data_IF_314661883217
#
_entry.id   IF_314661883217
#
_cell.length_a   1.000
_cell.length_b   1.000
_cell.length_c   1.000
_cell.angle_alpha   90.00
_cell.angle_beta   90.00
_cell.angle_gamma   90.00
#
_symmetry.space_group_name_H-M   'P 1'
#
loop_
_entity.id
_entity.type
_entity.pdbx_description
1 polymer ?
#
# COMPACT_ATOMS: atom_id res chain seq x y z
N UNK A 1 9.93 1.51 18.28
CA UNK A 1 10.00 -0.10 17.93
C UNK A 1 8.80 -0.81 18.22
N UNK A 2 8.14 -0.81 19.23
CA UNK A 2 7.09 -1.80 20.27
C UNK A 2 6.14 -1.40 19.13
N UNK A 3 6.23 -0.27 18.54
CA UNK A 3 4.00 0.08 18.13
C UNK A 3 4.64 -1.23 16.76
N UNK A 4 5.35 -1.18 16.19
CA UNK A 4 5.82 -2.32 14.67
C UNK A 4 5.79 -3.67 15.10
N UNK A 5 6.05 -3.96 16.75
CA UNK A 5 6.00 -5.50 16.71
C UNK A 5 4.64 -6.03 17.05
N UNK A 6 3.67 -4.89 17.88
CA UNK A 6 2.17 -5.39 18.16
C UNK A 6 1.51 -5.40 16.73
N UNK A 7 1.58 -4.52 16.73
CA UNK A 7 0.36 -4.90 15.11
C UNK A 7 1.02 -6.06 14.49
N UNK A 8 2.07 -6.40 14.00
CA UNK A 8 2.44 -7.17 13.24
C UNK A 8 2.15 -8.82 14.34
N UNK A 9 2.15 -9.02 15.26
CA UNK A 9 1.38 -10.32 16.36
C UNK A 9 0.03 -10.11 15.80
N UNK A 10 -0.84 -9.03 16.10
CA UNK A 10 -2.38 -9.16 15.83
C UNK A 10 -2.57 -9.61 14.05
N UNK A 11 -1.59 -8.62 13.42
CA UNK A 11 -1.72 -9.28 12.21
C UNK A 11 -1.48 -10.88 11.73
N UNK A 12 -0.61 -11.38 12.33
CA UNK A 12 -0.56 -12.77 12.43
C UNK A 12 -1.75 -13.65 13.58
N UNK A 13 -2.12 -12.92 14.50
CA UNK A 13 -3.56 -13.52 15.15
C UNK A 13 -4.79 -13.67 14.28
N UNK A 14 -4.97 -12.57 13.83
CA UNK A 14 -6.04 -12.72 12.80
C UNK A 14 -6.04 -13.23 11.84
N UNK A 15 -4.56 -13.57 10.63
CA UNK A 15 -4.58 -14.27 9.64
C UNK A 15 -5.03 -16.09 10.29
N UNK A 16 -4.43 -16.40 11.32
CA UNK A 16 -4.73 -17.78 11.99
C UNK A 16 -5.89 -18.30 11.80
N UNK A 17 -6.58 -16.90 12.88
CA UNK A 17 -7.97 -17.38 12.72
C UNK A 17 -8.52 -17.73 11.58
N UNK A 18 -8.51 -16.54 10.23
CA UNK A 18 -9.18 -16.59 9.34
C UNK A 18 -8.88 -17.36 8.24
N UNK A 19 -7.49 -18.79 8.63
CA UNK A 19 -6.98 -19.77 8.14
C UNK A 19 -8.35 -20.96 8.75
N UNK A 20 -8.14 -21.10 10.00
CA UNK A 20 -9.04 -22.05 10.84
C UNK A 20 -10.68 -22.32 10.11
N UNK A 21 -10.57 -20.44 10.22
CA UNK A 21 -12.41 -20.46 9.90
C UNK A 21 -12.82 -21.34 9.03
N UNK A 22 -11.38 -21.24 7.65
CA UNK A 22 -12.00 -21.44 6.04
C UNK A 22 -11.85 -23.15 6.39
N UNK A 23 -10.89 -23.58 7.04
CA UNK A 23 -10.34 -24.83 7.28
C UNK A 23 -11.68 -25.23 7.75
N UNK A 24 -12.49 -25.15 9.02
CA UNK A 24 -13.80 -25.60 9.55
C UNK A 24 -14.46 -25.12 8.45
N UNK A 25 -14.74 -24.64 7.44
CA UNK A 25 -15.66 -24.68 6.89
C UNK A 25 -15.97 -25.70 5.32
N UNK A 26 -14.37 -25.62 5.16
CA UNK A 26 -14.29 -26.75 4.24
C UNK A 26 -14.49 -28.15 4.80
N UNK A 27 -13.68 -28.22 5.78
CA UNK A 27 -14.17 -29.56 6.71
C UNK A 27 -15.52 -29.93 6.53
N UNK A 28 -16.79 -28.71 6.89
CA UNK A 28 -18.09 -29.47 7.45
C UNK A 28 -18.77 -29.56 5.84
N UNK A 29 -18.17 -28.72 4.91
CA UNK A 29 -17.91 -29.29 3.42
C UNK A 29 -18.56 -30.73 3.40
N UNK A 30 -16.73 -31.07 3.46
CA UNK A 30 -16.59 -32.13 2.90
C UNK A 30 -17.39 -33.47 3.91
N UNK A 31 -17.77 -33.39 5.30
CA UNK A 31 -18.70 -33.80 6.01
C UNK A 31 -20.04 -34.00 5.83
N UNK A 32 -20.37 -33.16 5.18
CA UNK A 32 -21.70 -32.89 4.22
C UNK A 32 -21.76 -33.88 3.45
N UNK A 33 -20.72 -33.71 2.34
CA UNK A 33 -20.76 -34.88 1.09
C UNK A 33 -19.89 -36.39 1.37
N UNK A 34 -19.76 -36.42 2.57
CA UNK A 34 -19.39 -37.58 2.62
C UNK A 34 -20.53 -38.87 2.78
N UNK A 35 -20.43 -39.79 2.33
CA UNK A 35 -20.63 -41.09 2.05
C UNK A 35 -20.49 -41.93 3.07
N UNK A 36 -20.44 -42.43 4.86
CA UNK A 36 -22.45 -42.20 4.94
C UNK A 36 -22.29 -40.46 5.31
N UNK A 37 -23.49 -40.21 5.49
CA UNK A 37 -23.66 -38.47 5.46
C UNK A 37 -23.33 -38.31 7.39
N UNK A 38 -22.75 -37.05 7.49
CA UNK A 38 -22.33 -36.73 8.78
C UNK A 38 -22.76 -35.28 9.40
N UNK A 39 -23.98 -35.56 8.98
CA UNK A 39 -24.28 -33.69 9.09
C UNK A 39 -24.41 -33.15 10.49
N UNK A 40 -24.04 -34.05 12.21
CA UNK A 40 -23.78 -33.60 12.95
C UNK A 40 -22.51 -32.98 12.93
N UNK A 41 -21.84 -33.57 12.40
CA UNK A 41 -20.41 -33.04 12.71
C UNK A 41 -19.78 -31.57 11.36
N UNK A 42 -20.42 -32.04 10.79
CA UNK A 42 -20.69 -30.77 9.39
C UNK A 42 -21.30 -29.69 10.53
N UNK A 43 -22.61 -29.78 11.07
CA UNK A 43 -22.83 -28.75 12.51
C UNK A 43 -21.91 -28.07 13.73
N UNK A 44 -21.34 -29.42 13.92
CA UNK A 44 -20.17 -29.04 14.82
C UNK A 44 -19.20 -27.84 14.48
N UNK A 45 -18.77 -28.32 13.41
CA UNK A 45 -17.82 -27.64 12.27
C UNK A 45 -18.35 -26.06 12.06
N UNK A 46 -19.38 -26.07 11.72
CA UNK A 46 -19.79 -24.85 11.12
C UNK A 46 -19.85 -23.99 12.78
N UNK A 47 -20.48 -24.29 13.71
CA UNK A 47 -20.29 -23.93 14.95
C UNK A 47 -19.19 -23.25 15.30
N UNK A 48 -18.25 -24.22 15.30
CA UNK A 48 -16.64 -23.86 15.75
C UNK A 48 -16.82 -22.61 14.73
N UNK A 49 -16.64 -22.50 13.46
CA UNK A 49 -15.83 -21.17 12.57
C UNK A 49 -16.83 -20.41 12.84
N UNK A 50 -18.08 -20.49 13.33
CA UNK A 50 -19.00 -19.20 14.30
C UNK A 50 -18.29 -18.53 15.09
N UNK A 51 -18.10 -19.36 15.73
CA UNK A 51 -17.12 -19.00 16.75
C UNK A 51 -15.87 -18.47 17.18
N UNK A 52 -15.20 -18.60 15.69
CA UNK A 52 -14.09 -18.50 15.69
C UNK A 52 -14.05 -16.75 14.95
N UNK A 53 -15.07 -16.90 14.03
CA UNK A 53 -15.62 -15.41 13.54
C UNK A 53 -15.89 -14.44 14.19
N UNK A 54 -16.37 -14.48 15.02
CA UNK A 54 -16.65 -13.16 16.32
C UNK A 54 -15.42 -13.15 17.29
N UNK A 55 -14.14 -14.33 16.81
CA UNK A 55 -12.97 -13.49 17.22
C UNK A 55 -11.79 -12.80 16.69
N UNK A 56 -12.70 -12.85 15.04
CA UNK A 56 -11.76 -11.90 13.89
C UNK A 56 -12.49 -10.55 14.34
N UNK A 57 -11.21 -9.31 14.66
CA UNK A 57 -11.92 -8.04 14.89
C UNK A 57 -12.34 -7.37 13.41
N UNK A 58 -12.75 -6.38 13.32
CA UNK A 58 -13.99 -6.01 12.69
C UNK A 58 -13.19 -5.13 11.28
N UNK A 59 -11.82 -5.02 11.74
CA UNK A 59 -11.05 -4.23 10.37
C UNK A 59 -10.52 -5.55 9.70
N UNK A 60 -10.10 -6.85 10.40
CA UNK A 60 -9.85 -8.06 9.59
C UNK A 60 -11.45 -8.74 8.92
N UNK A 61 -12.41 -8.88 9.28
CA UNK A 61 -13.79 -9.33 8.33
C UNK A 61 -13.94 -7.95 7.20
N UNK A 62 -13.49 -6.62 7.43
CA UNK A 62 -14.28 -5.37 7.00
C UNK A 62 -12.56 -5.57 5.30
N UNK A 63 -11.53 -6.23 5.99
CA UNK A 63 -10.73 -6.39 4.61
C UNK A 63 -10.66 -7.73 3.76
N UNK A 64 -11.05 -8.52 4.76
CA UNK A 64 -11.94 -9.91 3.72
C UNK A 64 -12.35 -9.88 3.18
N UNK A 65 -13.35 -9.42 3.23
CA UNK A 65 -14.74 -8.96 2.75
C UNK A 65 -14.99 -8.05 1.17
N UNK A 66 -13.89 -6.79 1.61
CA UNK A 66 -13.31 -6.36 0.61
C UNK A 66 -12.34 -6.49 -0.85
N UNK A 67 -11.76 -7.58 -0.04
CA UNK A 67 -10.98 -8.83 -1.12
C UNK A 67 -11.37 -9.04 -2.37
N UNK A 68 -12.48 -9.24 -2.60
CA UNK A 68 -12.84 -9.55 -4.01
C UNK A 68 -13.16 -8.27 -5.11
N UNK A 69 -13.58 -7.39 -4.44
CA UNK A 69 -13.74 -5.69 -4.46
C UNK A 69 -12.50 -5.51 -5.25
N UNK A 70 -11.47 -5.65 -4.43
CA UNK A 70 -9.90 -4.76 -4.44
C UNK A 70 -9.18 -5.61 -5.98
N UNK A 71 -9.73 -7.35 -5.26
CA UNK A 71 -9.04 -7.70 -6.88
C UNK A 71 -9.53 -7.76 -8.42
N UNK A 72 -11.36 -7.38 -8.05
CA UNK A 72 -11.40 -6.68 -9.29
C UNK A 72 -11.41 -5.28 -9.71
N UNK A 73 -10.69 -4.54 -9.09
CA UNK A 73 -10.28 -3.28 -9.15
C UNK A 73 -9.03 -3.17 -10.02
N UNK A 74 -8.15 -4.03 -9.47
CA UNK A 74 -6.49 -4.65 -10.12
C UNK A 74 -6.56 -5.14 -10.87
N UNK A 75 -7.79 -6.02 -11.21
CA UNK A 75 -7.85 -6.87 -12.83
C UNK A 75 -8.13 -6.31 -13.95
N UNK A 76 -9.01 -4.73 -13.75
CA UNK A 76 -8.90 -3.54 -14.73
C UNK A 76 -7.44 -3.07 -15.08
N UNK A 77 -7.26 -2.25 -16.53
CA UNK A 77 -6.30 -1.65 -16.79
C UNK A 77 -6.55 -0.39 -16.64
N UNK A 78 -7.34 0.01 -16.20
CA UNK A 78 -7.44 1.39 -15.19
C UNK A 78 -8.33 1.13 -13.69
N UNK A 79 -7.49 2.35 -12.85
CA UNK A 79 -8.02 2.35 -11.40
C UNK A 79 -8.69 4.00 -11.75
N UNK A 80 -9.78 3.70 -11.16
CA UNK A 80 -10.60 4.88 -11.12
C UNK A 80 -11.59 4.99 -9.98
N UNK A 81 -10.54 5.88 -9.26
CA UNK A 81 -10.76 6.89 -7.87
C UNK A 81 -11.87 8.25 -7.82
N UNK A 82 -12.84 8.48 -7.34
CA UNK A 82 -14.12 9.49 -7.53
C UNK A 82 -13.58 9.98 -6.34
N UNK A 83 -13.04 11.24 -6.47
CA UNK A 83 -12.49 12.34 -5.02
C UNK A 83 -13.48 13.42 -5.06
N UNK A 84 -14.50 13.27 -4.62
CA UNK A 84 -15.82 14.40 -4.53
C UNK A 84 -16.13 14.20 -5.86
N UNK A 85 -16.05 15.37 -6.95
CA UNK A 85 -16.85 15.37 -7.84
C UNK A 85 -16.22 15.36 -9.35
N UNK A 86 -15.10 14.85 -8.85
CA UNK A 86 -14.02 14.49 -9.90
C UNK A 86 -13.70 12.50 -9.87
N UNK A 87 -13.28 12.55 -10.76
CA UNK A 87 -12.72 11.15 -11.14
C UNK A 87 -11.09 11.19 -11.39
N UNK A 88 -10.84 10.77 -10.75
CA UNK A 88 -9.24 10.06 -11.20
C UNK A 88 -9.04 8.61 -11.63
N UNK A 89 -8.32 8.99 -12.85
CA UNK A 89 -8.41 7.44 -13.48
C UNK A 89 -6.94 7.77 -13.88
N UNK A 90 -6.20 6.27 -12.32
CA UNK A 90 -4.58 5.70 -13.02
C UNK A 90 -4.86 4.69 -14.20
N UNK A 91 -3.66 4.58 -14.97
CA UNK A 91 -3.64 3.41 -15.56
C UNK A 91 -2.84 2.15 -14.59
N UNK A 92 -3.23 1.50 -14.97
CA UNK A 92 -2.62 0.16 -14.23
C UNK A 92 -1.81 -1.01 -15.06
N UNK A 93 -1.69 -0.46 -15.68
CA UNK A 93 -0.87 -1.56 -17.19
C UNK A 93 0.07 -0.49 -17.60
N UNK A 94 1.57 -0.71 -18.18
CA UNK A 94 1.91 -0.16 -19.00
C UNK A 94 2.51 -1.34 -19.81
N UNK A 95 3.17 -0.57 -21.14
CA UNK A 95 4.13 -1.90 -21.85
C UNK A 95 5.37 -1.17 -21.53
N UNK A 96 6.00 -2.58 -21.84
CA UNK A 96 7.77 -2.57 -21.92
C UNK A 96 8.38 -2.24 -23.50
N UNK A 97 9.32 -1.91 -23.68
CA UNK A 97 10.10 -1.54 -24.74
C UNK A 97 9.83 -2.59 -26.29
N UNK A 98 8.96 -3.68 -25.61
CA UNK A 98 8.40 -5.05 -26.31
C UNK A 98 7.19 -5.31 -26.62
N UNK A 99 6.80 -4.02 -26.43
CA UNK A 99 5.50 -4.21 -26.46
C UNK A 99 4.64 -5.38 -25.20
N UNK A 100 4.99 -5.77 -24.30
CA UNK A 100 4.51 -6.72 -23.19
C UNK A 100 3.69 -5.84 -22.42
N UNK A 101 2.56 -6.13 -21.73
CA UNK A 101 1.79 -5.50 -20.76
C UNK A 101 2.64 -5.89 -19.50
N UNK A 102 2.64 -5.00 -18.87
CA UNK A 102 3.18 -5.25 -17.23
C UNK A 102 2.47 -4.55 -16.54
N UNK A 103 2.07 -4.99 -15.60
CA UNK A 103 0.85 -4.55 -14.42
C UNK A 103 1.81 -3.76 -13.67
N UNK A 104 1.34 -2.63 -13.01
CA UNK A 104 2.01 -1.49 -12.33
C UNK A 104 1.61 -2.52 -10.11
N UNK A 105 0.94 -2.83 -10.61
CA UNK A 105 0.61 -3.62 -9.08
C UNK A 105 0.36 -5.09 -9.53
N UNK A 106 1.18 -6.10 -8.97
CA UNK A 106 0.72 -7.55 -8.70
C UNK A 106 0.23 -7.78 -7.27
N UNK A 107 -1.32 -8.61 -7.65
CA UNK A 107 -1.82 -8.91 -6.11
C UNK A 107 -1.38 -10.50 -6.01
N UNK A 108 -1.17 -10.60 -4.49
CA UNK A 108 -1.33 -12.37 -4.85
C UNK A 108 -1.94 -13.04 -5.18
N UNK A 109 -1.31 -14.51 -5.84
CA UNK A 109 -2.33 -15.56 -5.77
C UNK A 109 -2.55 -16.28 -4.84
N UNK A 110 -2.75 -15.85 -3.71
CA UNK A 110 -3.30 -16.61 -2.24
C UNK A 110 -4.82 -17.06 -2.67
N UNK A 111 -5.05 -18.50 -1.94
CA UNK A 111 -6.18 -18.79 -1.51
C UNK A 111 -6.58 -19.13 -0.34
N UNK A 112 -5.70 -19.32 0.65
CA UNK A 112 -5.35 -19.15 1.72
C UNK A 112 -6.20 -17.74 2.53
N UNK A 113 -7.18 -17.70 3.71
CA UNK A 113 -7.71 -16.90 3.42
C UNK A 113 -6.87 -16.16 4.92
N UNK A 114 -6.15 -16.58 5.30
CA UNK A 114 -4.99 -16.40 6.25
C UNK A 114 -3.79 -15.39 5.54
N UNK A 115 -3.56 -16.19 4.74
CA UNK A 115 -2.46 -15.23 3.66
C UNK A 115 -2.83 -14.15 3.07
N UNK A 116 -4.08 -14.45 2.95
CA UNK A 116 -4.48 -13.15 2.10
C UNK A 116 -4.81 -11.88 3.36
N UNK A 117 -5.52 -12.27 4.84
CA UNK A 117 -5.24 -11.46 5.52
C UNK A 117 -3.86 -10.68 5.93
N UNK A 118 -3.33 -11.55 6.36
CA UNK A 118 -1.31 -11.25 6.44
C UNK A 118 -0.93 -10.32 5.56
N UNK A 119 -1.00 -10.42 3.76
CA UNK A 119 -1.08 -9.33 3.49
C UNK A 119 -1.41 -7.85 3.56
N UNK A 120 -2.93 -8.40 3.47
CA UNK A 120 -3.78 -6.96 3.57
C UNK A 120 -2.92 -6.42 4.57
N UNK A 121 -2.85 -6.61 5.90
CA UNK A 121 -2.40 -6.46 7.01
C UNK A 121 -1.14 -6.16 7.16
N UNK A 122 -0.29 -6.60 6.71
CA UNK A 122 1.50 -6.18 6.27
C UNK A 122 1.41 -5.10 5.50
N UNK A 123 1.34 -5.68 4.03
CA UNK A 123 1.36 -5.18 2.80
C UNK A 123 1.00 -4.22 2.03
N UNK A 124 -0.61 -4.77 1.58
CA UNK A 124 -1.47 -4.27 1.02
C UNK A 124 -1.34 -3.26 0.14
N UNK A 125 -2.19 -2.51 -1.11
CA UNK A 125 -1.84 -2.34 -2.21
C UNK A 125 -1.91 -1.19 -1.89
N UNK A 126 -0.79 -0.19 -2.66
CA UNK A 126 -0.66 1.59 -3.06
C UNK A 126 -1.46 2.76 -2.36
N UNK A 127 -1.51 3.40 -1.28
CA UNK A 127 -2.74 4.21 -0.94
C UNK A 127 -3.09 3.50 0.19
N UNK A 128 -3.29 2.29 0.70
CA UNK A 128 -4.14 1.38 1.53
C UNK A 128 -3.31 1.00 2.47
N UNK A 129 -3.47 1.46 3.78
CA UNK A 129 -2.81 0.83 4.97
C UNK A 129 -2.55 -0.13 5.16
N UNK A 130 -1.02 -0.33 5.42
CA UNK A 130 -0.01 -0.19 5.76
C UNK A 130 1.03 0.39 4.93
N UNK A 131 0.74 0.52 3.64
CA UNK A 131 1.30 0.67 2.34
C UNK A 131 1.17 1.97 2.06
N UNK A 132 2.14 3.24 2.74
CA UNK A 132 1.78 4.42 2.43
C UNK A 132 1.99 4.58 1.29
N UNK A 133 0.77 5.29 0.43
CA UNK A 133 1.79 6.75 -1.29
C UNK A 133 1.80 7.76 -0.88
N UNK A 134 2.28 8.43 -1.64
CA UNK A 134 1.72 10.15 -1.69
C UNK A 134 0.24 10.48 -1.58
N UNK A 135 -0.10 11.81 -2.25
CA UNK A 135 -0.99 12.48 -2.36
C UNK A 135 -1.77 11.08 -3.69
N UNK A 136 -1.25 10.71 -3.95
CA UNK A 136 -1.69 9.44 -5.47
C UNK A 136 -1.44 8.38 -4.94
N UNK A 137 -2.00 7.44 -5.21
CA UNK A 137 -1.40 5.79 -5.37
C UNK A 137 -0.36 5.74 -6.03
N UNK A 138 -0.58 6.22 -7.47
CA UNK A 138 0.76 6.21 -8.40
C UNK A 138 1.52 7.38 -8.82
N UNK A 139 2.08 7.22 -9.78
CA UNK A 139 2.92 8.12 -9.97
C UNK A 139 2.41 8.71 -11.59
N UNK A 140 2.45 9.66 -11.89
CA UNK A 140 1.88 10.49 -13.34
C UNK A 140 2.52 10.03 -14.39
N UNK A 141 2.40 9.04 -15.04
CA UNK A 141 2.84 8.31 -16.30
C UNK A 141 4.20 9.52 -16.89
N UNK A 142 3.67 11.05 -17.29
CA UNK A 142 4.64 11.85 -17.36
C UNK A 142 5.34 12.46 -16.62
N UNK A 143 5.42 11.79 -15.26
CA UNK A 143 6.23 12.69 -14.10
C UNK A 143 8.23 11.78 -14.34
N UNK A 144 9.10 13.37 -14.62
CA UNK A 144 10.29 12.65 -14.52
C UNK A 144 10.36 11.92 -12.67
N UNK A 145 10.87 10.68 -12.57
CA UNK A 145 10.96 10.39 -11.73
C UNK A 145 12.50 10.93 -10.80
N UNK A 146 12.99 11.99 -11.46
CA UNK A 146 14.41 12.41 -11.53
C UNK A 146 14.44 13.25 -9.76
N UNK A 147 14.97 12.86 -8.78
CA UNK A 147 15.39 14.30 -7.78
C UNK A 147 16.50 14.85 -7.41
N UNK A 148 16.24 15.89 -7.39
CA UNK A 148 17.43 17.13 -7.36
C UNK A 148 17.43 17.17 -6.12
N UNK A 149 18.53 16.65 -5.41
CA UNK A 149 19.21 17.00 -3.80
C UNK A 149 20.60 17.55 -3.94
N UNK A 150 21.17 17.44 -4.50
CA UNK A 150 22.94 17.83 -4.63
C UNK A 150 23.02 19.14 -4.72
N UNK A 151 23.27 20.26 -4.06
CA UNK A 151 23.85 21.39 -3.97
C UNK A 151 25.29 21.79 -4.85
N UNK A 152 25.13 23.04 -5.36
CA UNK A 152 26.50 23.56 -6.20
C UNK A 152 27.00 24.69 -5.32
N UNK A 153 28.12 24.24 -4.24
CA UNK A 153 28.29 25.58 -3.78
C UNK A 153 27.84 26.17 -2.31
N UNK A 154 27.10 27.62 -2.93
CA UNK A 154 26.51 28.81 -2.04
C UNK A 154 25.23 28.40 -2.05
N UNK A 155 24.13 29.08 -1.57
CA UNK A 155 22.99 29.08 -1.86
C UNK A 155 22.39 29.48 -3.10
N UNK A 156 23.53 30.64 -3.27
CA UNK A 156 22.78 31.03 -4.81
C UNK A 156 22.90 29.98 -5.76
N UNK A 157 24.39 29.63 -6.03
CA UNK A 157 24.10 28.44 -6.89
C UNK A 157 23.47 27.25 -6.84
N UNK A 158 22.82 27.00 -5.78
CA UNK A 158 22.22 25.91 -5.85
C UNK A 158 20.82 26.42 -6.26
N UNK A 159 20.60 27.53 -5.63
CA UNK A 159 19.13 27.92 -6.27
C UNK A 159 19.06 27.87 -8.09
N UNK A 160 20.05 28.74 -8.42
CA UNK A 160 20.55 28.74 -9.49
C UNK A 160 20.01 27.28 -10.75
N UNK A 161 20.97 26.27 -9.85
CA UNK A 161 21.40 25.01 -10.27
C UNK A 161 19.91 24.64 -10.61
N UNK A 162 18.95 24.69 -9.04
CA UNK A 162 17.69 23.93 -9.25
C UNK A 162 16.68 24.67 -9.78
N UNK A 163 16.27 25.71 -10.14
CA UNK A 163 16.07 26.19 -11.52
C UNK A 163 15.99 26.01 -12.62
N UNK A 164 17.90 25.93 -13.19
CA UNK A 164 17.84 25.58 -14.23
C UNK A 164 17.53 24.08 -14.51
N UNK A 165 17.92 23.17 -13.57
CA UNK A 165 17.77 21.53 -14.21
C UNK A 165 16.39 21.58 -13.94
N UNK A 166 15.32 22.31 -13.18
CA UNK A 166 13.80 22.30 -13.21
C UNK A 166 12.99 22.78 -14.28
N UNK A 167 13.67 23.56 -15.19
CA UNK A 167 12.96 23.94 -16.25
C UNK A 167 12.35 23.48 -17.22
N UNK A 168 10.78 23.92 -17.55
CA UNK A 168 10.60 22.64 -18.36
C UNK A 168 10.05 21.48 -18.15
N UNK A 169 10.46 20.92 -16.51
CA UNK A 169 9.46 20.24 -15.95
C UNK A 169 7.94 19.90 -15.54
N UNK A 170 7.60 19.41 -15.96
CA UNK A 170 5.55 19.30 -15.21
C UNK A 170 5.87 18.97 -14.11
N UNK A 171 6.56 18.31 -13.01
CA UNK A 171 6.72 18.47 -11.70
C UNK A 171 8.17 18.76 -11.17
N UNK A 172 8.41 19.20 -10.21
CA UNK A 172 9.89 19.32 -9.62
C UNK A 172 9.75 18.66 -8.29
N UNK A 173 10.65 18.24 -8.11
CA UNK A 173 11.18 17.12 -6.62
C UNK A 173 12.21 17.60 -6.21
N UNK A 174 12.67 18.45 -5.16
CA UNK A 174 13.30 18.73 -4.43
C UNK A 174 13.76 18.29 -3.55
N UNK A 175 14.79 18.16 -2.87
CA UNK A 175 15.22 17.77 -1.71
C UNK A 175 16.37 18.88 -0.86
N UNK A 176 15.28 19.31 0.18
CA UNK A 176 16.27 19.77 0.86
C UNK A 176 17.46 19.53 1.67
N UNK A 177 18.62 19.69 2.03
CA UNK A 177 19.69 19.44 3.09
C UNK A 177 18.90 20.59 4.05
N UNK A 178 19.71 20.41 5.12
CA UNK A 178 19.71 21.35 6.18
C UNK A 178 20.78 22.72 5.29
N UNK A 179 20.68 23.86 5.94
CA UNK A 179 21.37 25.06 5.22
C UNK A 179 23.10 24.77 6.01
N UNK A 180 24.07 25.39 5.42
CA UNK A 180 25.39 25.03 6.31
C UNK A 180 25.57 25.63 7.11
N UNK A 181 24.70 26.99 7.33
CA UNK A 181 24.57 28.06 8.48
C UNK A 181 24.09 27.26 9.86
N UNK A 182 22.87 26.26 9.83
CA UNK A 182 22.52 25.84 10.61
C UNK A 182 23.23 24.66 11.08
N UNK A 183 23.67 23.96 10.14
CA UNK A 183 24.72 22.32 10.48
C UNK A 183 25.78 22.70 10.99
N UNK A 184 26.36 24.26 10.87
CA UNK A 184 27.78 24.49 11.51
C UNK A 184 27.73 25.72 13.01
N UNK A 185 25.88 25.78 13.09
CA UNK A 185 25.75 25.95 14.38
C UNK A 185 26.08 27.55 14.71
N UNK A 186 25.99 28.31 13.30
CA UNK A 186 25.76 30.09 13.25
C UNK A 186 24.53 30.28 13.52
N UNK A 187 24.20 31.63 13.75
CA UNK A 187 23.32 32.50 13.34
C UNK A 187 22.94 32.67 12.30
N UNK A 188 21.59 32.76 11.76
CA UNK A 188 21.07 32.50 10.04
C UNK A 188 20.85 34.20 10.44
N UNK A 189 20.21 34.41 11.67
CA UNK A 189 20.07 36.37 11.22
C UNK A 189 21.20 37.29 11.20
N UNK A 190 22.67 36.37 11.03
CA UNK A 190 23.90 37.15 11.01
C UNK A 190 24.55 37.35 9.97
N UNK A 191 23.78 36.26 9.10
CA UNK A 191 24.40 36.26 7.99
C UNK A 191 22.96 36.12 6.69
N UNK A 192 22.82 36.98 5.79
CA UNK A 192 21.60 36.90 4.69
C UNK A 192 21.93 35.40 3.52
N UNK A 193 22.21 34.39 4.17
CA UNK A 193 22.85 33.68 3.61
C UNK A 193 21.17 33.15 2.97
N UNK A 194 20.56 32.99 1.60
CA UNK A 194 19.69 32.34 1.14
C UNK A 194 19.58 31.12 1.62
N UNK A 195 18.82 30.73 2.59
CA UNK A 195 18.11 29.29 3.16
C UNK A 195 17.71 28.64 1.36
N UNK A 196 17.98 27.57 1.03
CA UNK A 196 17.35 27.32 -0.19
C UNK A 196 16.05 27.28 -0.36
N UNK A 197 15.03 28.09 -0.45
CA UNK A 197 14.23 28.55 -1.19
C UNK A 197 13.78 28.26 -2.10
N UNK A 198 12.75 26.94 -2.00
CA UNK A 198 12.59 26.29 -3.51
C UNK A 198 10.92 27.69 -4.11
#
# INVERSE_FOLDING_TARGET
>A
MLFRSGYKRRAKAQAQLAREIQQLQAAATMLADSKPHKPRAAEASLGLAAEREQQLDAQARALLADWPTLKADYARDELVVKVRDKEIRSPLVTRSLSGTPVRKVALPTFHDQGDILQWLMLDNVPGRYPFTAGTFAFKRDNEDPTRMFAGEGDAFRTNRRFKLLSEGMPAKRLSTAFDSVTLYGNDPDLRQIGRAHV
#
